data_IF_363749382963
#
_entry.id   IF_363749382963
#
_cell.length_a   1.000
_cell.length_b   1.000
_cell.length_c   1.000
_cell.angle_alpha   90.00
_cell.angle_beta   90.00
_cell.angle_gamma   90.00
#
_symmetry.space_group_name_H-M   'P 1'
#
loop_
_entity.id
_entity.type
_entity.pdbx_description
1 polymer ?
#
# COMPACT_ATOMS: atom_id res chain seq x y z
N UNK A 1 6.24 13.22 17.64
CA UNK A 1 5.92 11.95 16.21
C UNK A 1 7.17 11.41 16.15
N UNK A 2 7.46 10.06 15.95
CA UNK A 2 8.32 9.24 15.73
C UNK A 2 8.96 9.26 14.03
N UNK A 3 10.23 8.86 14.02
CA UNK A 3 10.76 9.00 12.65
C UNK A 3 11.18 7.62 12.22
N UNK A 4 11.09 6.86 11.40
CA UNK A 4 11.07 6.01 10.38
C UNK A 4 11.64 5.90 9.26
N UNK A 5 12.56 4.71 9.24
CA UNK A 5 12.99 4.25 7.56
C UNK A 5 12.36 3.14 7.17
N UNK A 6 11.46 2.94 5.94
CA UNK A 6 11.07 2.16 5.54
C UNK A 6 11.95 1.82 4.30
N UNK A 7 12.36 -0.14 4.75
CA UNK A 7 12.93 -0.80 3.99
C UNK A 7 12.34 -1.64 2.33
N UNK A 8 12.07 -1.22 1.43
CA UNK A 8 11.05 -1.28 0.49
C UNK A 8 11.99 -2.82 -0.43
N UNK A 9 12.13 -3.53 -0.83
CA UNK A 9 12.72 -4.66 -1.54
C UNK A 9 13.35 -4.30 -2.45
N UNK A 10 14.66 -5.23 -2.88
CA UNK A 10 15.01 -4.55 -3.99
C UNK A 10 14.46 -4.80 -5.32
N UNK A 11 13.36 -5.85 -5.27
CA UNK A 11 12.82 -6.18 -6.65
C UNK A 11 11.61 -5.72 -6.59
N UNK A 12 11.36 -4.39 -5.77
CA UNK A 12 10.12 -3.43 -5.81
C UNK A 12 10.75 -2.06 -6.52
N UNK A 13 12.09 -1.95 -7.03
CA UNK A 13 12.35 -1.04 -7.85
C UNK A 13 12.36 -1.47 -9.26
N UNK A 14 11.96 -2.85 -9.62
CA UNK A 14 11.88 -3.28 -10.72
C UNK A 14 10.82 -2.45 -12.05
N UNK A 15 10.81 -1.84 -12.46
CA UNK A 15 9.83 -0.85 -13.43
C UNK A 15 8.41 -1.71 -13.83
N UNK A 16 8.49 -2.61 -14.02
CA UNK A 16 7.68 -4.08 -14.35
C UNK A 16 6.40 -4.07 -13.21
N UNK A 17 7.64 -3.84 -12.03
CA UNK A 17 6.80 -4.22 -10.69
C UNK A 17 5.96 -2.84 -10.25
N UNK A 18 6.41 -1.43 -10.31
CA UNK A 18 6.54 -0.59 -10.31
C UNK A 18 4.58 0.02 -10.87
N UNK A 19 4.75 -0.81 -12.38
CA UNK A 19 3.53 -0.41 -13.46
C UNK A 19 2.71 -1.07 -12.90
N UNK A 20 2.83 -2.68 -12.33
CA UNK A 20 1.60 -3.42 -11.50
C UNK A 20 1.20 -2.74 -10.13
N UNK A 21 1.82 -1.85 -9.38
CA UNK A 21 1.37 -1.68 -8.44
C UNK A 21 0.70 -0.12 -9.07
N UNK A 22 1.25 0.80 -10.15
CA UNK A 22 0.31 1.72 -9.96
C UNK A 22 -1.00 1.52 -10.82
N UNK A 23 -0.75 0.40 -11.06
CA UNK A 23 -2.47 -0.35 -11.71
C UNK A 23 -3.58 -1.02 -11.02
N UNK A 24 -2.49 -1.25 -9.76
CA UNK A 24 -3.61 -2.05 -8.55
C UNK A 24 -3.49 -0.75 -7.91
N UNK A 25 -3.05 0.64 -7.85
CA UNK A 25 -3.13 2.00 -7.21
C UNK A 25 -5.06 2.62 -7.89
N UNK A 26 -4.46 2.49 -9.49
CA UNK A 26 -5.61 3.09 -10.11
C UNK A 26 -6.99 2.77 -9.70
N UNK A 27 -7.17 0.62 -9.58
CA UNK A 27 -8.22 -0.14 -9.77
C UNK A 27 -8.88 0.41 -8.23
N UNK A 28 -8.33 0.42 -6.85
CA UNK A 28 -8.30 0.66 -5.87
C UNK A 28 -9.09 2.29 -5.93
N UNK A 29 -8.48 3.19 -6.90
CA UNK A 29 -9.28 4.52 -6.68
C UNK A 29 -10.67 3.86 -7.80
N UNK A 30 -10.61 3.48 -8.65
CA UNK A 30 -11.75 3.32 -9.24
C UNK A 30 -12.95 2.55 -8.69
N UNK A 31 -12.62 2.05 -7.17
CA UNK A 31 -13.64 0.95 -6.35
C UNK A 31 -14.15 2.04 -6.07
N UNK A 32 -14.59 3.58 -5.75
CA UNK A 32 -14.79 4.56 -5.11
C UNK A 32 -14.19 5.16 -4.77
N UNK A 33 -15.23 6.61 -4.44
CA UNK A 33 -14.18 7.72 -3.56
C UNK A 33 -14.34 7.90 -2.09
N UNK A 34 -15.72 7.05 -1.91
CA UNK A 34 -15.42 6.70 -0.56
C UNK A 34 -15.03 5.66 0.20
N UNK A 35 -14.02 5.11 -0.78
CA UNK A 35 -12.96 3.24 -0.39
C UNK A 35 -11.72 4.00 -0.19
N UNK A 36 -11.63 4.75 1.03
CA UNK A 36 -10.19 5.27 1.87
C UNK A 36 -9.54 4.16 2.85
N UNK A 37 -10.18 3.44 3.71
CA UNK A 37 -9.85 2.22 4.27
C UNK A 37 -9.89 0.88 3.54
N UNK A 38 -8.53 0.93 3.32
CA UNK A 38 -8.46 -0.49 2.48
C UNK A 38 -7.78 -1.58 3.38
N UNK A 39 -8.29 -2.39 3.44
CA UNK A 39 -8.05 -3.80 4.10
C UNK A 39 -7.07 -4.57 3.24
N UNK A 40 -5.69 -5.44 3.42
CA UNK A 40 -4.95 -6.19 2.47
C UNK A 40 -5.19 -7.53 3.47
N UNK A 41 -5.41 -8.62 3.05
CA UNK A 41 -5.63 -9.73 3.72
C UNK A 41 -5.12 -10.77 2.48
N UNK A 42 -4.79 -12.26 2.98
CA UNK A 42 -4.61 -13.65 2.45
C UNK A 42 -5.13 -14.73 2.60
N UNK A 43 -5.17 -15.92 1.88
CA UNK A 43 -5.33 -17.31 2.74
C UNK A 43 -5.15 -17.67 3.61
N UNK A 44 -3.29 -17.68 3.46
CA UNK A 44 -2.61 -18.41 3.87
C UNK A 44 -1.09 -17.16 4.50
N UNK A 45 -0.48 -17.84 5.20
CA UNK A 45 0.97 -17.33 5.85
C UNK A 45 2.14 -17.56 4.10
N UNK A 46 2.47 -16.07 3.97
CA UNK A 46 3.66 -15.92 3.26
C UNK A 46 3.25 -15.89 1.79
N UNK A 47 1.86 -15.49 1.56
CA UNK A 47 1.56 -14.98 0.23
C UNK A 47 1.83 -13.75 -0.46
N UNK A 48 2.76 -12.83 0.05
CA UNK A 48 2.97 -11.06 0.38
C UNK A 48 2.15 -10.25 0.48
N UNK A 49 1.02 -10.54 1.34
CA UNK A 49 -0.19 -9.83 1.43
C UNK A 49 0.99 -8.30 2.06
N UNK A 50 1.72 -8.29 3.24
CA UNK A 50 2.32 -7.17 3.49
C UNK A 50 3.25 -6.45 3.06
N UNK A 51 4.08 -7.38 1.50
CA UNK A 51 4.78 -6.52 0.72
C UNK A 51 3.55 -5.71 -0.46
N UNK A 52 3.15 -6.41 -0.35
CA UNK A 52 1.46 -5.70 -1.58
C UNK A 52 0.97 -4.52 -0.63
N UNK A 53 0.67 -4.50 0.87
CA UNK A 53 0.16 -3.22 1.40
C UNK A 53 1.28 -2.10 1.33
N UNK A 54 2.46 -2.72 1.39
CA UNK A 54 3.40 -1.04 1.34
C UNK A 54 3.88 -1.28 -0.03
N UNK A 55 3.64 -1.33 -0.74
CA UNK A 55 3.83 -1.04 -1.96
C UNK A 55 2.91 -0.13 -2.68
N UNK A 56 1.42 -0.63 -2.15
CA UNK A 56 0.62 -0.17 -2.54
C UNK A 56 0.14 1.41 -2.14
N UNK A 57 0.53 1.19 -0.95
CA UNK A 57 0.45 2.59 0.07
C UNK A 57 1.95 3.16 -0.49
N UNK A 58 2.73 3.22 -0.73
CA UNK A 58 4.03 3.92 -1.44
C UNK A 58 3.44 4.46 -2.53
N UNK A 59 2.59 3.73 -3.47
CA UNK A 59 2.39 3.80 -5.01
C UNK A 59 0.99 4.96 -4.53
N UNK A 60 0.23 5.13 -3.68
CA UNK A 60 -0.35 6.41 -3.25
C UNK A 60 0.59 7.86 -2.73
N UNK A 61 1.22 7.46 -2.08
CA UNK A 61 2.34 8.68 -1.73
C UNK A 61 3.13 9.41 -2.95
N UNK A 62 3.78 8.27 -3.70
CA UNK A 62 3.95 8.60 -4.90
C UNK A 62 3.15 9.59 -5.51
N UNK A 63 1.63 9.23 -5.68
CA UNK A 63 0.65 9.71 -6.38
C UNK A 63 0.48 11.48 -5.87
N UNK A 64 0.96 11.88 -4.45
CA UNK A 64 0.47 13.12 -4.05
C UNK A 64 -0.16 12.54 -3.12
N UNK A 65 -0.55 11.32 -2.60
CA UNK A 65 -1.83 11.20 -1.46
C UNK A 65 -1.09 11.21 -0.27
N UNK A 66 -1.59 11.57 0.77
CA UNK A 66 -1.15 11.65 2.28
C UNK A 66 -1.95 9.91 2.38
N UNK A 67 -1.18 9.20 2.62
CA UNK A 67 -1.04 7.80 2.85
C UNK A 67 -0.75 7.31 4.25
N UNK A 68 -1.47 6.56 5.03
CA UNK A 68 -0.84 5.84 6.53
C UNK A 68 -1.09 4.11 6.27
N UNK A 69 0.20 3.41 5.96
CA UNK A 69 0.15 2.27 6.58
C UNK A 69 -0.07 2.08 7.53
N UNK A 70 -1.04 0.77 8.09
CA UNK A 70 -0.94 0.30 9.03
C UNK A 70 -0.80 -0.95 9.57
N UNK A 71 -0.18 -1.71 10.21
CA UNK A 71 0.29 -2.84 10.68
C UNK A 71 -0.84 -3.42 12.08
N UNK A 72 -1.85 -4.34 11.30
CA UNK A 72 -3.00 -4.60 12.25
C UNK A 72 -2.83 -5.86 12.18
N UNK A 73 -1.50 -6.77 11.84
CA UNK A 73 -1.13 -7.85 12.32
C UNK A 73 -0.76 -8.31 13.04
N UNK A 74 -1.23 -7.80 14.38
CA UNK A 74 -0.95 -8.22 15.71
C UNK A 74 -0.31 -9.38 16.34
N UNK A 75 -0.47 -10.81 15.51
CA UNK A 75 0.09 -11.82 15.84
C UNK A 75 1.13 -11.90 15.41
N UNK A 76 1.32 -12.00 14.36
CA UNK A 76 2.91 -12.19 13.86
C UNK A 76 3.45 -11.02 12.60
N UNK A 77 3.26 -9.67 13.07
CA UNK A 77 3.58 -8.82 12.03
C UNK A 77 5.13 -9.04 11.34
N UNK A 78 5.47 -9.16 10.31
CA UNK A 78 6.44 -9.15 9.56
C UNK A 78 7.59 -7.68 9.37
N UNK A 79 6.39 -6.79 9.73
CA UNK A 79 7.09 -4.89 9.49
C UNK A 79 8.02 -4.88 10.35
N UNK A 80 8.08 -5.98 11.85
CA UNK A 80 9.27 -5.58 12.62
C UNK A 80 10.88 -5.54 12.16
N UNK A 81 10.63 -6.39 11.27
CA UNK A 81 12.02 -6.80 10.61
C UNK A 81 12.58 -5.60 9.76
N UNK A 82 11.24 -4.90 8.95
CA UNK A 82 11.50 -3.92 7.76
C UNK A 82 11.75 -2.39 8.22
N UNK A 83 12.29 -2.11 9.14
CA UNK A 83 12.78 -0.75 9.76
C UNK A 83 13.91 -0.88 10.69
N UNK A 84 14.42 0.08 10.97
CA UNK A 84 15.74 0.20 11.36
C UNK A 84 15.23 -0.39 13.25
N UNK A 85 15.86 -1.59 14.13
CA UNK A 85 15.90 -1.95 15.06
C UNK A 85 15.96 -0.79 16.14
N UNK A 86 14.77 -0.39 16.94
CA UNK A 86 14.77 0.47 18.17
C UNK A 86 14.49 1.73 18.07
N UNK A 87 14.12 2.17 16.70
CA UNK A 87 13.50 3.90 16.22
C UNK A 87 11.97 3.58 16.50
N UNK A 88 11.45 2.53 16.72
CA UNK A 88 9.69 2.52 17.19
C UNK A 88 9.70 2.09 18.17
N UNK A 89 8.95 2.75 19.51
CA UNK A 89 8.17 2.28 20.67
C UNK A 89 6.76 2.11 20.95
N UNK A 90 6.19 2.86 20.25
CA UNK A 90 4.55 2.79 20.11
C UNK A 90 4.18 2.54 19.16
N UNK A 91 2.99 1.98 19.10
CA UNK A 91 2.59 1.14 18.19
C UNK A 91 0.62 0.89 18.51
N UNK A 92 0.10 0.56 17.53
CA UNK A 92 -1.32 0.73 17.08
C UNK A 92 -1.96 0.15 18.74
N UNK A 93 -1.22 -1.30 18.90
CA UNK A 93 -1.80 -1.82 20.46
C UNK A 93 -2.10 -0.40 21.99
N UNK A 94 -0.82 0.82 21.73
CA UNK A 94 -0.93 1.27 22.65
C UNK A 94 -2.06 1.75 22.96
N UNK A 95 -2.38 2.34 21.52
CA UNK A 95 -3.93 3.27 20.89
C UNK A 95 -4.99 2.57 21.26
N UNK A 96 -4.81 1.11 20.93
CA UNK A 96 -6.50 0.53 21.23
C UNK A 96 -6.89 0.03 22.64
N UNK A 97 -5.84 0.49 23.49
CA UNK A 97 -5.36 -0.11 24.96
C UNK A 97 -5.96 1.45 26.11
N UNK A 98 -5.89 2.69 25.46
CA UNK A 98 -5.90 3.90 25.52
C UNK A 98 -5.10 4.52 26.44
N UNK A 99 -3.49 4.04 26.07
CA UNK A 99 -2.55 4.15 26.80
C UNK A 99 -1.53 5.45 25.86
N UNK A 100 -1.90 5.75 24.82
CA UNK A 100 -0.72 6.52 23.97
C UNK A 100 -1.98 7.02 22.87
N UNK A 101 -1.54 8.43 22.58
CA UNK A 101 -3.04 9.19 21.42
C UNK A 101 -2.34 8.62 19.93
N UNK A 102 -2.82 8.88 18.87
CA UNK A 102 -2.95 8.18 17.35
C UNK A 102 -1.53 9.25 17.11
N UNK A 103 -1.50 10.37 17.19
CA UNK A 103 -0.33 10.81 16.85
C UNK A 103 1.02 10.83 17.61
N UNK A 104 0.91 10.23 18.65
CA UNK A 104 2.27 9.79 18.85
C UNK A 104 2.82 8.21 18.50
N UNK A 105 1.73 7.44 17.73
CA UNK A 105 2.17 6.04 17.31
C UNK A 105 2.61 6.49 16.11
N UNK A 106 1.89 7.28 15.18
CA UNK A 106 2.01 8.18 13.58
C UNK A 106 3.77 8.19 13.58
N UNK A 107 4.17 7.49 12.92
CA UNK A 107 5.88 7.43 12.32
C UNK A 107 5.58 8.01 11.18
N UNK A 108 6.73 8.84 10.56
CA UNK A 108 6.92 9.56 9.81
C UNK A 108 7.81 8.72 8.72
N UNK A 109 7.80 8.63 7.36
CA UNK A 109 8.92 7.61 6.73
C UNK A 109 10.04 8.82 6.09
N UNK A 110 10.93 8.00 5.06
CA UNK A 110 11.80 8.76 4.15
C UNK A 110 10.95 8.87 2.61
N UNK A 111 10.15 8.30 2.72
CA UNK A 111 9.12 8.47 1.59
C UNK A 111 8.02 9.67 1.73
N UNK A 112 8.04 11.28 0.84
CA UNK A 112 7.19 11.70 0.93
C UNK A 112 5.71 11.16 0.87
N UNK A 113 4.87 12.13 1.72
CA UNK A 113 3.22 11.54 2.08
C UNK A 113 3.16 9.88 2.61
N UNK A 114 3.88 9.37 2.82
CA UNK A 114 3.96 8.25 3.32
C UNK A 114 4.56 8.03 5.30
N UNK A 115 3.58 7.13 5.39
CA UNK A 115 3.44 7.41 7.22
C UNK A 115 2.83 6.01 7.43
N UNK A 116 3.53 5.53 8.85
CA UNK A 116 3.24 4.59 9.01
C UNK A 116 2.61 4.11 10.65
N UNK A 117 2.14 3.15 10.66
CA UNK A 117 1.58 2.49 12.49
C UNK A 117 1.88 1.45 12.35
N UNK A 118 2.76 1.37 13.21
CA UNK A 118 3.11 -0.50 13.58
C UNK A 118 2.37 -0.97 14.73
N UNK A 119 2.04 -2.26 14.90
CA UNK A 119 1.20 -2.78 15.46
C UNK A 119 1.47 -2.78 17.27
N UNK A 120 2.75 -2.61 17.39
CA UNK A 120 3.31 -2.65 18.54
C UNK A 120 3.37 -3.77 19.56
N UNK A 121 3.35 -4.00 20.90
CA UNK A 121 3.27 -5.30 21.62
C UNK A 121 2.22 -6.38 21.62
N UNK A 122 2.18 -7.38 21.42
CA UNK A 122 1.42 -8.13 21.02
C UNK A 122 0.57 -8.15 22.52
N UNK A 123 -1.34 -8.17 22.40
CA UNK A 123 -1.86 -8.15 23.40
C UNK A 123 -2.21 -9.62 23.50
N UNK A 124 -2.97 -9.64 24.73
CA UNK A 124 -3.46 -11.10 24.94
C UNK A 124 -4.70 -11.64 23.91
N UNK A 125 -5.33 -10.15 23.52
CA UNK A 125 -6.93 -10.32 22.88
C UNK A 125 -7.39 -9.57 21.51
N UNK A 126 -6.19 -10.22 20.32
CA UNK A 126 -5.79 -9.26 19.52
C UNK A 126 -6.91 -9.16 19.01
N UNK A 127 -7.88 -10.04 18.48
CA UNK A 127 -9.74 -10.12 17.97
C UNK A 127 -10.10 -8.83 18.73
N UNK A 128 -10.64 -9.11 20.14
CA UNK A 128 -11.03 -7.59 20.60
C UNK A 128 -11.09 -6.42 20.07
N UNK A 129 -9.84 -6.42 20.68
CA UNK A 129 -9.28 -5.09 20.34
C UNK A 129 -9.77 -4.45 18.72
N UNK A 130 -9.33 -5.23 18.00
CA UNK A 130 -9.45 -4.95 16.57
C UNK A 130 -11.15 -4.83 16.09
N UNK A 131 -12.21 -5.90 16.65
CA UNK A 131 -12.78 -5.47 16.66
C UNK A 131 -14.27 -4.57 17.39
N UNK A 132 -13.18 -3.87 18.20
CA UNK A 132 -14.30 -2.73 19.23
C UNK A 132 -13.86 -1.73 18.74
N UNK A 133 -15.15 -1.12 19.20
CA UNK A 133 -15.06 0.70 18.94
C UNK A 133 -14.40 1.73 18.61
N UNK A 134 -12.78 1.32 19.79
CA UNK A 134 -11.54 2.10 19.44
C UNK A 134 -11.31 2.14 18.02
N UNK A 135 -10.94 0.95 17.57
CA UNK A 135 -10.41 0.59 16.66
C UNK A 135 -11.16 1.48 15.26
N UNK A 136 -12.22 1.53 15.33
CA UNK A 136 -13.30 1.99 14.47
C UNK A 136 -13.02 3.58 14.62
N UNK A 137 -12.83 4.23 15.70
CA UNK A 137 -12.96 5.41 15.87
C UNK A 137 -11.57 6.11 15.51
N UNK A 138 -10.28 4.91 15.73
CA UNK A 138 -9.02 5.41 15.16
C UNK A 138 -9.34 5.49 13.54
N UNK A 139 -10.06 4.45 13.40
CA UNK A 139 -10.37 4.38 11.22
C UNK A 139 -10.70 5.66 10.82
N UNK A 140 -11.67 6.58 11.45
CA UNK A 140 -12.54 7.51 11.41
C UNK A 140 -11.78 8.86 11.48
N UNK A 141 -10.74 9.01 12.33
CA UNK A 141 -10.07 9.50 12.86
C UNK A 141 -8.75 10.03 11.90
N UNK A 142 -8.46 8.87 11.34
CA UNK A 142 -7.23 8.67 10.54
C UNK A 142 -8.22 9.65 9.34
N UNK A 143 -9.52 8.99 8.58
CA UNK A 143 -9.92 8.97 7.68
C UNK A 143 -10.37 11.03 7.14
N UNK A 144 -10.34 11.73 8.83
CA UNK A 144 -10.08 13.47 8.39
C UNK A 144 -8.65 13.50 7.81
N UNK A 145 -7.54 12.69 7.87
CA UNK A 145 -6.39 13.62 7.67
C UNK A 145 -5.47 12.83 6.72
N UNK A 146 -5.61 11.69 6.36
CA UNK A 146 -4.81 10.88 5.27
C UNK A 146 -6.43 10.45 4.65
N UNK A 147 -5.68 10.79 2.94
CA UNK A 147 -6.19 10.49 1.65
C UNK A 147 -6.52 8.74 1.65
N UNK A 148 -5.52 8.09 2.01
CA UNK A 148 -5.84 6.19 2.10
C UNK A 148 -5.29 5.61 3.36
N UNK A 149 -6.04 4.99 3.95
CA UNK A 149 -5.67 3.86 5.12
C UNK A 149 -5.47 3.02 4.34
N UNK A 150 -3.81 1.95 4.69
CA UNK A 150 -4.14 0.81 4.33
C UNK A 150 -3.64 -0.20 5.15
N UNK A 151 -4.31 -0.91 5.76
CA UNK A 151 -4.50 -1.85 6.81
C UNK A 151 -3.82 -3.40 6.55
N UNK A 152 -2.92 -3.78 6.57
CA UNK A 152 -2.01 -5.34 6.70
C UNK A 152 -2.76 -5.97 7.66
N UNK A 153 -2.82 -7.05 7.31
CA UNK A 153 -3.92 -7.71 8.16
C UNK A 153 -3.38 -9.03 8.53
N UNK A 154 -3.57 -9.97 9.23
CA UNK A 154 -3.22 -11.27 9.36
C UNK A 154 -3.94 -12.27 8.06
N UNK A 155 -3.50 -13.54 7.71
CA UNK A 155 -4.04 -14.31 7.18
C UNK A 155 -5.30 -14.88 7.29
N UNK A 156 -6.28 -14.66 6.43
CA UNK A 156 -7.98 -15.07 6.96
C UNK A 156 -8.07 -16.22 7.26
N UNK A 157 -7.43 -17.40 6.07
CA UNK A 157 -7.67 -18.74 6.77
C UNK A 157 -6.87 -19.46 7.82
N UNK A 158 -5.76 -18.50 9.00
CA UNK A 158 -5.42 -18.63 9.36
C UNK A 158 -6.38 -18.12 11.24
N UNK A 159 -6.66 -17.33 11.11
CA UNK A 159 -7.50 -16.08 12.16
C UNK A 159 -8.27 -15.32 11.80
N UNK A 160 -9.47 -15.11 12.24
CA UNK A 160 -10.49 -14.30 12.02
C UNK A 160 -10.08 -12.94 12.12
N UNK A 161 -9.15 -12.22 12.64
CA UNK A 161 -9.13 -10.90 12.69
C UNK A 161 -9.06 -10.09 11.68
N UNK A 162 -8.46 -10.53 10.46
CA UNK A 162 -9.18 -10.18 9.70
C UNK A 162 -10.55 -9.79 8.71
N UNK A 163 -10.57 -10.70 9.00
CA UNK A 163 -12.37 -10.29 9.25
C UNK A 163 -13.11 -9.53 9.76
N UNK A 164 -12.92 -9.43 11.40
CA UNK A 164 -13.32 -8.69 12.29
C UNK A 164 -12.62 -7.13 11.49
N UNK A 165 -11.43 -6.74 11.02
CA UNK A 165 -11.21 -5.51 10.31
C UNK A 165 -11.73 -5.30 9.39
N UNK A 166 -11.59 -6.31 8.30
CA UNK A 166 -12.46 -6.04 6.81
C UNK A 166 -13.46 -5.73 7.17
N UNK A 167 -14.91 -5.76 8.04
CA UNK A 167 -15.85 -5.10 8.65
C UNK A 167 -15.84 -4.44 8.68
N UNK A 168 -14.65 -3.36 8.92
CA UNK A 168 -14.99 -1.66 9.42
C UNK A 168 -13.62 -1.30 8.49
N UNK A 169 -13.54 -1.93 7.23
CA UNK A 169 -12.77 -0.54 6.27
C UNK A 169 -13.50 -0.49 5.54
N UNK A 170 -13.72 0.12 4.15
CA UNK A 170 -14.14 0.85 3.11
C UNK A 170 -14.20 -0.20 1.88
N UNK A 171 -13.04 -1.08 1.84
CA UNK A 171 -12.62 -1.99 1.15
C UNK A 171 -11.80 -3.39 1.15
N UNK A 172 -11.91 -4.09 0.93
CA UNK A 172 -10.66 -5.21 1.46
C UNK A 172 -10.03 -5.68 0.26
N UNK A 173 -8.99 -6.30 0.00
CA UNK A 173 -8.15 -6.92 -1.12
C UNK A 173 -7.80 -7.82 -0.95
N UNK A 174 -7.80 -9.40 -1.47
CA UNK A 174 -7.39 -10.68 -1.03
C UNK A 174 -5.88 -10.92 -2.20
N UNK A 175 -5.14 -11.13 -1.17
CA UNK A 175 -3.79 -11.53 -2.05
C UNK A 175 -3.76 -13.50 -2.18
N UNK A 176 -3.45 -13.43 -3.11
CA UNK A 176 -3.66 -15.01 -3.49
C UNK A 176 -2.22 -14.86 -4.31
N UNK A 177 -1.40 -15.83 -3.75
CA UNK A 177 -0.20 -16.48 -4.45
C UNK A 177 -0.59 -17.79 -5.03
N UNK A 178 0.14 -17.18 -6.63
CA UNK A 178 -0.27 -18.09 -8.10
C UNK A 178 0.41 -19.51 -7.66
N UNK A 179 -0.27 -19.97 -8.06
CA UNK A 179 0.03 -21.55 -7.77
C UNK A 179 -0.01 -22.31 -6.89
N UNK A 180 -0.13 -21.43 -5.65
CA UNK A 180 -0.38 -21.96 -4.13
C UNK A 180 -1.35 -22.31 -3.66
N UNK A 181 -2.39 -21.24 -3.81
CA UNK A 181 -3.70 -21.59 -3.64
C UNK A 181 -4.94 -21.91 -4.76
N UNK A 182 -5.62 -23.02 -4.18
CA UNK A 182 -6.63 -23.92 -4.79
C UNK A 182 -7.47 -22.45 -5.03
N UNK A 183 -8.49 -22.19 -6.45
CA UNK A 183 -9.33 -21.29 -6.70
C UNK A 183 -10.53 -21.46 -5.65
N UNK A 184 -10.77 -22.84 -5.20
CA UNK A 184 -11.99 -23.41 -4.12
C UNK A 184 -11.47 -22.99 -2.74
N UNK A 185 -10.28 -23.07 -2.28
CA UNK A 185 -9.94 -22.15 -1.05
C UNK A 185 -10.16 -21.11 -1.06
N UNK A 186 -9.72 -20.42 -2.32
CA UNK A 186 -9.79 -18.56 -1.95
C UNK A 186 -11.01 -18.11 -2.00
N UNK A 187 -11.95 -19.27 -2.97
CA UNK A 187 -13.74 -18.83 -2.81
C UNK A 187 -14.35 -18.93 -1.04
N UNK A 188 -13.83 -20.15 -0.48
CA UNK A 188 -14.06 -19.97 0.68
C UNK A 188 -13.58 -18.80 1.33
N UNK A 189 -12.33 -18.63 1.82
CA UNK A 189 -11.93 -17.37 2.24
C UNK A 189 -12.79 -16.16 1.76
N UNK A 190 -13.01 -15.88 0.33
CA UNK A 190 -13.75 -14.80 0.57
C UNK A 190 -15.46 -14.80 0.83
N UNK A 191 -15.57 -16.12 1.19
CA UNK A 191 -17.27 -16.20 1.40
C UNK A 191 -16.83 -16.23 3.04
N UNK A 192 -16.12 -16.21 3.50
CA UNK A 192 -15.99 -15.66 4.71
C UNK A 192 -15.62 -13.89 5.28
N UNK A 193 -14.97 -13.47 4.08
CA UNK A 193 -14.95 -11.98 4.24
C UNK A 193 -16.96 -11.58 3.84
N UNK A 194 -17.17 -11.98 3.16
CA UNK A 194 -19.06 -11.80 3.04
C UNK A 194 -19.82 -12.17 4.30
N UNK A 195 -19.64 -13.22 4.78
CA UNK A 195 -20.24 -13.42 5.98
C UNK A 195 -20.11 -12.50 6.87
N UNK A 196 -18.61 -11.55 6.83
CA UNK A 196 -18.29 -10.60 7.70
C UNK A 196 -18.87 -9.32 7.73
N UNK A 197 -19.84 -9.06 6.50
CA UNK A 197 -19.90 -8.12 5.90
C UNK A 197 -18.92 -7.03 5.27
N UNK A 198 -17.71 -7.83 5.19
CA UNK A 198 -16.67 -6.88 4.27
C UNK A 198 -16.92 -6.95 2.95
N UNK A 199 -16.96 -5.67 2.30
CA UNK A 199 -16.54 -4.99 1.11
C UNK A 199 -15.37 -5.79 0.49
N UNK A 200 -15.43 -7.20 -0.25
CA UNK A 200 -13.90 -7.31 -1.33
C UNK A 200 -14.07 -6.59 -2.03
N UNK A 201 -13.08 -5.74 -2.68
CA UNK A 201 -13.07 -4.70 -3.92
C UNK A 201 -12.42 -5.66 -4.82
N UNK A 202 -11.56 -6.55 -4.73
CA UNK A 202 -10.92 -6.99 -5.73
C UNK A 202 -9.91 -8.18 -5.21
N UNK A 203 -8.71 -8.99 -5.98
CA UNK A 203 -7.94 -9.69 -5.77
C UNK A 203 -6.56 -9.23 -6.38
N UNK A 204 -5.67 -9.51 -5.87
CA UNK A 204 -4.10 -9.28 -6.14
C UNK A 204 -3.60 -10.67 -6.35
N UNK A 205 -3.23 -11.15 -7.55
CA UNK A 205 -2.72 -12.46 -7.48
C UNK A 205 -1.36 -11.98 -7.61
N UNK A 206 -0.26 -12.99 -6.83
CA UNK A 206 1.55 -12.16 -6.29
C UNK A 206 2.11 -13.57 -6.50
N UNK A 207 3.66 -13.29 -6.75
CA UNK A 207 4.59 -13.73 -6.58
C UNK A 207 4.10 -14.99 -8.16
N UNK A 208 3.48 -14.26 -9.18
CA UNK A 208 3.27 -14.83 -11.09
C UNK A 208 4.76 -15.02 -11.65
N UNK A 209 4.92 -16.11 -11.92
CA UNK A 209 5.73 -16.31 -12.91
C UNK A 209 5.75 -15.87 -14.68
N UNK A 210 6.51 -14.32 -14.40
CA UNK A 210 6.57 -13.72 -15.25
C UNK A 210 7.61 -14.26 -16.60
N UNK A 211 7.92 -15.00 -16.34
CA UNK A 211 9.23 -15.70 -17.66
C UNK A 211 8.80 -16.64 -18.17
N UNK A 212 7.46 -17.26 -18.17
CA UNK A 212 7.01 -18.28 -19.00
C UNK A 212 5.35 -18.05 -19.03
N UNK A 213 4.84 -19.02 -20.34
CA UNK A 213 3.59 -19.03 -19.91
C UNK A 213 2.60 -17.71 -20.39
N UNK A 214 1.44 -18.32 -20.65
CA UNK A 214 0.06 -16.98 -20.75
C UNK A 214 0.74 -15.60 -20.25
N UNK A 215 0.70 -15.51 -18.61
CA UNK A 215 0.93 -14.45 -18.60
C UNK A 215 2.51 -13.49 -18.88
N UNK A 216 3.86 -14.92 -19.22
CA UNK A 216 4.89 -14.12 -19.65
C UNK A 216 4.86 -13.29 -21.23
N UNK A 217 4.10 -13.99 -22.19
CA UNK A 217 3.68 -13.89 -22.74
C UNK A 217 2.97 -11.91 -23.29
N UNK A 218 2.25 -12.64 -22.38
CA UNK A 218 1.35 -10.97 -22.11
C UNK A 218 1.79 -9.85 -21.54
N UNK A 219 3.31 -10.10 -20.47
CA UNK A 219 4.01 -9.23 -20.21
C UNK A 219 5.07 -8.42 -21.28
N UNK A 220 6.05 -9.82 -21.96
CA UNK A 220 6.46 -9.52 -23.22
C UNK A 220 5.80 -8.60 -24.38
N UNK A 221 3.87 -8.35 -24.42
CA UNK A 221 3.62 -7.85 -25.55
C UNK A 221 3.38 -6.21 -24.80
N UNK A 222 2.87 -6.09 -23.70
CA UNK A 222 2.51 -4.68 -23.28
C UNK A 222 3.93 -4.13 -22.66
N UNK A 223 4.80 -5.02 -22.67
CA UNK A 223 6.15 -4.17 -22.63
C UNK A 223 6.79 -3.83 -23.94
N UNK A 224 6.93 -4.73 -25.06
CA UNK A 224 6.98 -4.04 -26.34
C UNK A 224 6.21 -3.09 -27.08
N UNK A 225 4.96 -3.15 -26.44
CA UNK A 225 3.87 -1.98 -27.02
C UNK A 225 4.32 -0.51 -26.13
N UNK A 226 4.03 -0.57 -25.07
CA UNK A 226 4.02 0.41 -24.15
C UNK A 226 5.80 0.87 -24.24
N UNK A 227 6.54 0.00 -24.02
CA UNK A 227 8.13 0.43 -24.22
C UNK A 227 8.17 1.45 -24.79
N UNK A 228 8.07 1.15 -26.77
CA UNK A 228 8.09 1.60 -27.39
C UNK A 228 7.51 3.35 -27.38
N UNK A 229 6.77 3.51 -26.66
CA UNK A 229 5.86 5.06 -26.75
C UNK A 229 6.84 5.50 -25.43
N UNK A 230 6.75 4.83 -24.26
CA UNK A 230 7.39 5.91 -23.28
C UNK A 230 9.10 5.44 -23.67
N UNK A 231 9.78 4.85 -23.69
CA UNK A 231 11.31 5.22 -24.25
C UNK A 231 12.07 6.35 -24.64
N UNK A 232 10.78 6.72 -25.16
CA UNK A 232 11.51 8.11 -26.12
C UNK A 232 11.50 9.17 -25.59
N UNK A 233 10.95 8.92 -24.02
CA UNK A 233 10.92 10.39 -23.12
C UNK A 233 11.80 10.31 -22.20
N UNK A 234 12.57 9.23 -22.06
CA UNK A 234 13.56 9.18 -20.85
C UNK A 234 14.56 8.32 -21.39
N UNK A 235 15.26 8.51 -22.37
CA UNK A 235 16.22 7.46 -23.41
C UNK A 235 17.45 8.65 -23.22
N UNK A 236 18.44 8.05 -22.00
CA UNK A 236 19.40 7.68 -22.33
C UNK A 236 20.46 7.36 -20.73
N UNK A 237 20.49 5.73 -20.69
CA UNK A 237 22.30 5.33 -20.49
C UNK A 237 21.87 4.06 -20.43
N UNK A 238 22.14 3.29 -21.37
CA UNK A 238 22.69 2.29 -20.96
C UNK A 238 22.74 1.10 -22.47
N UNK A 239 23.61 1.21 -23.00
CA UNK A 239 23.94 0.64 -24.14
C UNK A 239 24.12 -1.37 -23.91
N UNK A 240 23.33 -2.01 -24.56
CA UNK A 240 23.79 -2.93 -24.91
C UNK A 240 24.09 -2.97 -26.88
N UNK A 241 24.73 -3.67 -26.95
CA UNK A 241 25.67 -3.96 -27.85
C UNK A 241 25.18 -4.73 -29.14
N UNK A 242 24.21 -4.43 -29.69
CA UNK A 242 24.60 -5.90 -30.89
C UNK A 242 24.64 -5.02 -32.30
N UNK A 243 25.39 -5.89 -33.09
CA UNK A 243 26.59 -5.12 -34.19
C UNK A 243 25.64 -5.41 -35.42
N UNK A 244 25.93 -3.88 -36.25
CA UNK A 244 26.30 -3.99 -37.93
C UNK A 244 25.90 -2.79 -38.43
N UNK A 245 27.21 -2.47 -38.84
CA UNK A 245 27.77 -1.67 -39.64
C UNK A 245 26.48 -0.87 -40.64
N UNK A 246 26.86 0.53 -40.98
CA UNK A 246 27.27 0.96 -42.17
C UNK A 246 27.03 2.69 -41.75
N UNK A 247 27.09 3.66 -42.43
CA UNK A 247 27.86 4.92 -42.01
C UNK A 247 26.96 5.70 -42.58
N UNK A 248 27.13 6.56 -41.57
CA UNK A 248 26.87 8.34 -41.97
C UNK A 248 27.19 9.59 -41.00
N UNK A 249 27.98 10.24 -41.21
CA UNK A 249 28.48 11.69 -40.47
C UNK A 249 27.06 12.78 -39.95
N UNK A 250 27.37 12.85 -38.93
CA UNK A 250 26.19 13.78 -38.13
C UNK A 250 25.79 15.05 -38.69
N UNK A 251 24.67 14.74 -38.84
CA UNK A 251 23.69 16.09 -39.47
C UNK A 251 23.62 16.99 -37.97
N UNK A 252 23.85 17.80 -37.60
CA UNK A 252 23.42 19.43 -36.71
C UNK A 252 22.00 19.45 -36.98
N UNK A 253 21.13 19.49 -35.85
CA UNK A 253 20.02 19.87 -35.67
C UNK A 253 20.05 20.59 -34.35
N UNK A 254 19.29 22.19 -34.96
CA UNK A 254 18.85 23.09 -33.54
C UNK A 254 17.86 22.66 -32.71
N UNK A 255 17.97 23.18 -31.74
CA UNK A 255 16.63 23.10 -30.96
C UNK A 255 16.23 24.73 -30.87
N UNK A 256 14.56 24.29 -31.27
CA UNK A 256 13.60 25.31 -30.90
C UNK A 256 13.52 25.50 -29.79
N UNK A 257 13.93 26.39 -29.24
CA UNK A 257 13.29 27.03 -27.56
C UNK A 257 11.97 27.26 -28.22
N UNK A 258 11.01 26.36 -27.13
CA UNK A 258 9.45 26.86 -26.80
C UNK A 258 9.08 27.19 -25.48
N UNK A 259 9.51 28.30 -25.17
CA UNK A 259 8.65 28.96 -23.77
C UNK A 259 7.08 28.67 -23.15
N UNK A 260 7.03 27.68 -22.54
CA UNK A 260 5.65 27.44 -22.25
C UNK A 260 5.32 28.07 -20.65
N UNK A 261 5.02 29.42 -20.37
CA UNK A 261 4.20 29.84 -18.98
C UNK A 261 2.74 28.98 -18.99
N UNK A 262 2.28 28.48 -18.13
CA UNK A 262 0.93 28.55 -18.10
C UNK A 262 1.25 28.50 -16.56
N UNK A 263 -0.39 28.84 -15.67
CA UNK A 263 0.29 29.07 -14.56
C UNK A 263 -0.65 27.58 -13.86
N UNK A 264 0.11 27.20 -12.57
CA UNK A 264 -0.82 26.10 -11.89
C UNK A 264 -2.04 26.55 -11.26
N UNK A 265 -3.20 25.52 -11.58
CA UNK A 265 -4.24 25.84 -10.81
C UNK A 265 -4.21 25.68 -9.37
N UNK A 266 -4.59 26.94 -8.66
CA UNK A 266 -5.03 26.74 -7.19
C UNK A 266 -6.06 26.21 -6.69
N UNK A 267 -5.61 24.82 -5.95
CA UNK A 267 -6.74 24.19 -5.04
C UNK A 267 -6.22 24.32 -3.70
N UNK A 268 -6.85 25.43 -3.14
CA UNK A 268 -7.47 24.94 -1.50
C UNK A 268 -7.78 24.29 -1.38
N UNK A 269 -7.52 22.87 -0.93
CA UNK A 269 -8.35 21.89 -0.12
C UNK A 269 -7.18 22.51 1.12
N UNK A 270 -8.43 22.35 2.02
CA UNK A 270 -8.55 22.25 3.70
C UNK A 270 -7.05 20.78 4.10
N UNK A 271 -5.74 21.04 4.34
CA UNK A 271 -5.34 20.10 4.31
C UNK A 271 -5.32 20.19 6.30
N UNK A 272 -6.07 18.86 6.54
CA UNK A 272 -6.28 19.18 7.71
C UNK A 272 -4.78 18.69 8.73
N UNK A 273 -4.23 18.94 9.48
CA UNK A 273 -3.19 19.37 10.24
C UNK A 273 -2.97 17.86 11.05
N UNK A 274 -1.97 17.04 11.34
CA UNK A 274 -1.86 15.93 12.17
C UNK A 274 -2.32 16.05 13.83
N UNK A 275 -2.56 17.35 14.21
CA UNK A 275 -2.12 17.77 15.18
C UNK A 275 -3.92 17.53 15.63
N UNK A 276 -4.92 17.00 14.74
CA UNK A 276 -6.42 17.12 14.67
C UNK A 276 -6.43 16.11 15.08
N UNK A 277 -5.50 14.87 14.81
CA UNK A 277 -5.66 13.38 14.72
C UNK A 277 -6.47 12.90 16.68
N UNK A 278 -6.12 13.74 17.24
CA UNK A 278 -6.12 14.27 19.05
C UNK A 278 -7.26 14.74 19.24
N UNK A 279 -8.03 15.36 18.56
CA UNK A 279 -9.60 16.25 18.93
C UNK A 279 -10.40 15.68 18.68
N UNK A 280 -10.77 14.36 18.92
CA UNK A 280 -12.39 14.16 19.16
C UNK A 280 -12.45 12.96 20.30
N UNK A 281 -13.56 12.66 20.74
CA UNK A 281 -13.77 12.49 22.15
C UNK A 281 -13.86 10.89 22.47
N UNK A 282 -13.07 10.17 23.63
CA UNK A 282 -13.39 9.06 23.89
C UNK A 282 -11.67 7.97 23.64
N UNK A 283 -10.55 8.89 23.29
CA UNK A 283 -9.40 7.58 22.63
C UNK A 283 -8.34 8.18 24.51
N UNK A 284 -8.78 8.85 24.98
CA UNK A 284 -8.40 9.12 26.70
C UNK A 284 -9.12 9.27 27.56
N UNK A 285 -9.08 8.28 28.83
CA UNK A 285 -9.98 8.14 29.54
C UNK A 285 -9.72 9.67 30.96
N UNK A 286 -10.37 10.28 31.18
CA UNK A 286 -10.15 11.23 32.35
C UNK A 286 -9.65 10.49 33.26
N UNK A 287 -8.52 10.91 33.51
CA UNK A 287 -7.41 10.50 34.78
C UNK A 287 -8.02 9.55 35.38
#
# INVERSE_FOLDING_TARGET
>A
MQQTTLHFSESENNYQIKEAYKTLRSNVEFSGQDVRAVSVTSCTPGEGKSSVSMALARAFAEAGKKTVLVDADMRKSVMVGRYKTGSVRLGLTHCLVGREKLSNVICETDTPNLYVIFSGPIPPNPSELLGGQIFSKILDNMKNVFDYIIIDTPPLGSVIDAAVIAKQCDGTIMVIEDNAISYRFAQKVKSQLDKAGAKVIGAVLNKVDMTGGVYGHYGRYYGRYYGKYYGKYYGKNDSYSDGSMTGGKPGRIMQPQVKSERPAPSSTAAKGNLDELDYIEGVVRKD
#
